data_IF_956025377436
#
_entry.id   IF_956025377436
#
_cell.length_a   1.000
_cell.length_b   1.000
_cell.length_c   1.000
_cell.angle_alpha   90.00
_cell.angle_beta   90.00
_cell.angle_gamma   90.00
#
_symmetry.space_group_name_H-M   'P 1'
#
loop_
_entity.id
_entity.type
_entity.pdbx_description
1 polymer ?
#
# COMPACT_ATOMS: atom_id res chain seq x y z
N UNK A 1 -15.34 -14.37 -8.06
CA UNK A 1 -15.13 -12.83 -8.61
C UNK A 1 -13.63 -13.21 -8.48
N UNK A 2 -12.69 -13.57 -9.62
CA UNK A 2 -11.39 -14.04 -9.38
C UNK A 2 -10.97 -12.42 -10.13
N UNK A 3 -9.86 -11.93 -9.17
CA UNK A 3 -9.30 -10.22 -9.65
C UNK A 3 -8.10 -11.14 -10.57
N UNK A 4 -8.23 -10.53 -11.32
CA UNK A 4 -6.71 -10.22 -12.65
C UNK A 4 -5.60 -9.61 -11.56
N UNK A 5 -4.40 -10.52 -11.53
CA UNK A 5 -2.88 -10.47 -11.19
C UNK A 5 -2.15 -10.28 -12.19
N UNK A 6 -2.92 -9.13 -13.15
CA UNK A 6 -1.60 -9.07 -14.18
C UNK A 6 -0.57 -7.72 -14.22
N UNK A 7 -1.12 -6.88 -13.65
CA UNK A 7 -0.64 -5.25 -13.26
C UNK A 7 -0.06 -5.17 -11.78
N UNK A 8 0.79 -6.59 -11.50
CA UNK A 8 1.74 -6.23 -10.16
C UNK A 8 3.10 -6.90 -9.96
N UNK A 9 3.60 -6.54 -11.37
CA UNK A 9 5.00 -7.69 -11.30
C UNK A 9 6.13 -6.61 -10.41
N UNK A 10 5.79 -5.24 -10.12
CA UNK A 10 6.56 -4.00 -9.50
C UNK A 10 6.01 -3.98 -8.04
N UNK A 11 5.08 -4.57 -7.56
CA UNK A 11 4.55 -4.21 -5.96
C UNK A 11 5.06 -5.76 -5.43
N UNK A 12 5.34 -6.74 -5.99
CA UNK A 12 5.90 -7.96 -5.50
C UNK A 12 7.14 -7.75 -5.13
N UNK A 13 8.29 -7.32 -5.83
CA UNK A 13 9.87 -7.22 -4.89
C UNK A 13 9.88 -6.37 -3.38
N UNK A 14 9.00 -5.21 -3.44
CA UNK A 14 9.17 -4.48 -2.70
C UNK A 14 8.29 -5.05 -0.79
N UNK A 15 7.07 -5.83 -1.39
CA UNK A 15 6.31 -6.67 -0.43
C UNK A 15 7.01 -8.26 -0.06
N UNK A 16 7.26 -8.39 -0.66
CA UNK A 16 8.31 -9.84 -0.59
C UNK A 16 10.01 -9.26 0.06
N UNK A 17 10.45 -8.53 -0.34
CA UNK A 17 11.61 -7.75 0.37
C UNK A 17 11.35 -7.92 2.06
N UNK A 18 10.27 -6.95 2.27
CA UNK A 18 9.82 -6.70 3.88
C UNK A 18 9.20 -7.66 4.47
N UNK A 19 8.56 -9.22 3.55
CA UNK A 19 8.03 -10.29 3.94
C UNK A 19 9.41 -10.96 4.59
N UNK A 20 10.18 -11.29 4.02
CA UNK A 20 11.69 -12.09 4.18
C UNK A 20 12.16 -11.64 4.95
N UNK A 21 12.54 -9.86 4.89
CA UNK A 21 13.05 -9.08 6.58
C UNK A 21 12.16 -9.40 8.07
N UNK A 22 10.61 -9.83 7.75
CA UNK A 22 10.25 -10.27 8.90
C UNK A 22 10.27 -11.39 9.46
N UNK A 23 10.39 -12.33 8.45
CA UNK A 23 10.59 -14.07 8.30
C UNK A 23 12.37 -13.83 9.09
N UNK A 24 13.39 -13.54 8.64
CA UNK A 24 14.93 -13.49 9.22
C UNK A 24 14.64 -12.74 10.28
N UNK A 25 13.52 -11.56 10.80
CA UNK A 25 14.30 -11.33 11.76
C UNK A 25 12.99 -12.29 13.24
N UNK A 26 12.18 -12.92 12.69
CA UNK A 26 11.45 -14.18 13.55
C UNK A 26 12.23 -15.09 13.79
N UNK A 27 13.68 -15.56 12.68
CA UNK A 27 14.54 -16.93 12.96
C UNK A 27 15.15 -16.31 14.16
N UNK A 28 15.92 -15.44 13.90
CA UNK A 28 16.84 -14.75 14.96
C UNK A 28 16.33 -14.52 16.43
N UNK A 29 14.68 -14.30 16.31
CA UNK A 29 14.47 -14.48 17.71
C UNK A 29 13.89 -15.65 18.61
N UNK A 30 13.59 -17.10 17.54
CA UNK A 30 13.18 -18.05 17.87
C UNK A 30 14.71 -18.60 18.66
N UNK A 31 13.75 -19.28 20.13
CA UNK A 31 14.76 -20.13 20.62
C UNK A 31 14.88 -21.86 19.99
N UNK A 32 14.06 -21.58 19.47
CA UNK A 32 14.27 -23.01 18.43
C UNK A 32 14.66 -23.21 17.46
N UNK A 33 15.57 -22.63 16.75
CA UNK A 33 15.98 -22.64 15.50
C UNK A 33 17.62 -22.44 16.03
N UNK A 34 18.51 -23.03 15.20
CA UNK A 34 20.16 -23.45 15.24
C UNK A 34 20.44 -22.25 15.52
N UNK A 35 21.44 -22.08 15.92
CA UNK A 35 22.67 -21.19 15.99
C UNK A 35 23.18 -20.85 14.18
N UNK A 36 23.47 -21.74 13.47
CA UNK A 36 23.64 -22.03 11.97
C UNK A 36 22.86 -21.18 10.99
N UNK A 37 21.46 -21.40 11.17
CA UNK A 37 20.25 -20.91 10.64
C UNK A 37 20.41 -19.67 11.30
N UNK A 38 20.52 -18.89 12.40
CA UNK A 38 20.61 -17.69 12.51
C UNK A 38 21.58 -17.01 12.69
N UNK A 39 22.96 -17.61 12.26
CA UNK A 39 24.03 -16.82 11.67
C UNK A 39 23.99 -16.52 9.71
N UNK A 40 23.14 -17.47 9.35
CA UNK A 40 22.88 -17.45 7.87
C UNK A 40 21.36 -15.87 7.88
N UNK A 41 20.17 -16.26 8.77
CA UNK A 41 19.46 -14.91 8.53
C UNK A 41 19.85 -13.88 9.13
N UNK A 42 21.05 -13.80 10.04
CA UNK A 42 21.96 -12.52 10.33
C UNK A 42 22.48 -11.67 8.98
N UNK A 43 23.30 -12.64 8.33
CA UNK A 43 24.21 -12.28 6.82
C UNK A 43 23.45 -11.70 6.18
N UNK A 44 21.89 -12.27 5.55
CA UNK A 44 20.91 -12.03 4.85
C UNK A 44 20.23 -11.11 4.87
N UNK A 45 20.29 -10.22 6.20
CA UNK A 45 19.63 -9.29 6.95
C UNK A 45 20.98 -8.31 6.76
N UNK A 46 21.70 -8.49 6.94
CA UNK A 46 23.24 -7.14 6.68
C UNK A 46 23.44 -7.14 5.67
N UNK A 47 23.40 -7.93 4.53
CA UNK A 47 24.35 -7.71 3.36
C UNK A 47 23.35 -7.62 2.18
N UNK A 48 22.01 -8.46 2.21
CA UNK A 48 20.98 -8.22 0.74
C UNK A 48 19.90 -7.39 0.97
N UNK A 49 18.96 -7.54 2.40
CA UNK A 49 17.96 -6.63 2.68
C UNK A 49 18.79 -5.55 3.59
N UNK A 50 19.30 -5.50 3.80
CA UNK A 50 19.60 -4.03 4.77
C UNK A 50 18.62 -3.58 5.43
N UNK A 51 18.72 -3.70 6.56
CA UNK A 51 18.17 -3.80 7.85
C UNK A 51 16.85 -2.62 7.98
N UNK A 52 16.88 -1.51 7.30
CA UNK A 52 15.94 -0.49 7.83
C UNK A 52 15.33 -0.08 6.45
N UNK A 53 16.04 0.31 5.34
CA UNK A 53 15.80 1.16 3.84
C UNK A 53 14.61 0.79 3.19
N UNK A 54 13.65 -1.03 3.27
CA UNK A 54 12.69 -1.47 2.90
C UNK A 54 11.24 -1.12 3.50
N UNK A 55 11.47 -0.81 4.82
CA UNK A 55 10.20 -0.39 5.42
C UNK A 55 9.99 1.43 5.05
N UNK A 56 10.58 2.38 5.00
CA UNK A 56 9.90 3.77 4.71
C UNK A 56 9.25 3.58 3.04
N UNK A 57 10.07 3.31 2.41
CA UNK A 57 10.42 3.06 1.12
C UNK A 57 8.30 1.71 0.68
N UNK A 58 8.40 1.16 1.36
CA UNK A 58 6.68 0.39 1.50
C UNK A 58 5.86 1.21 2.61
N UNK A 59 6.71 1.98 3.01
CA UNK A 59 5.23 2.75 4.19
C UNK A 59 5.21 4.08 3.15
N UNK A 60 6.21 4.92 2.40
CA UNK A 60 5.55 5.79 1.29
C UNK A 60 4.88 5.02 0.18
N UNK A 61 4.94 3.60 -0.60
CA UNK A 61 4.36 3.04 -1.71
C UNK A 61 2.78 2.82 -1.15
N UNK A 62 2.94 2.31 0.31
CA UNK A 62 1.91 1.58 0.56
C UNK A 62 0.89 2.90 1.05
N UNK A 63 1.17 4.06 1.17
CA UNK A 63 0.32 5.38 2.12
C UNK A 63 0.09 5.72 0.21
N UNK A 64 0.76 5.94 -0.66
CA UNK A 64 0.22 6.48 -1.78
C UNK A 64 -0.57 6.19 -2.60
N UNK A 65 -1.10 4.96 -2.77
CA UNK A 65 -2.24 4.48 -2.96
C UNK A 65 -3.91 4.12 -2.33
N UNK A 66 -3.21 4.19 -0.99
CA UNK A 66 -4.47 4.10 0.21
C UNK A 66 -5.07 5.26 0.39
N UNK A 67 -4.50 6.41 0.73
CA UNK A 67 -5.37 7.56 0.38
C UNK A 67 -6.45 7.53 0.01
N UNK A 68 -6.69 8.13 -1.35
CA UNK A 68 -8.01 7.99 -2.13
C UNK A 68 -9.11 7.14 -1.83
N UNK A 69 -8.82 5.86 -1.99
CA UNK A 69 -9.80 5.02 -1.93
C UNK A 69 -10.13 4.90 0.03
N UNK A 70 -8.58 5.04 0.72
CA UNK A 70 -9.15 5.00 2.04
C UNK A 70 -10.32 6.36 2.43
N UNK A 71 -10.23 7.76 2.16
CA UNK A 71 -11.18 8.56 2.20
C UNK A 71 -12.57 8.77 1.59
N UNK A 72 -12.48 7.85 0.51
CA UNK A 72 -13.77 7.59 -0.46
C UNK A 72 -14.72 6.73 0.69
N UNK A 73 -13.77 5.66 0.79
CA UNK A 73 -14.50 4.49 1.88
C UNK A 73 -15.40 4.61 3.35
N UNK A 74 -14.03 6.03 3.82
CA UNK A 74 -14.52 6.85 4.85
C UNK A 74 -15.78 7.54 5.03
N UNK A 75 -15.75 8.25 3.53
CA UNK A 75 -17.06 8.89 3.47
C UNK A 75 -18.26 8.31 3.00
N UNK A 76 -17.99 6.94 2.75
CA UNK A 76 -19.15 6.56 2.16
C UNK A 76 -19.66 5.90 3.41
N UNK A 77 -19.01 5.61 4.88
CA UNK A 77 -19.13 5.00 6.13
C UNK A 77 -20.00 5.93 6.49
N UNK A 78 -19.65 6.99 6.52
CA UNK A 78 -20.58 8.07 7.31
C UNK A 78 -21.74 8.68 6.38
N UNK A 79 -21.82 8.38 5.45
CA UNK A 79 -23.56 8.71 4.96
C UNK A 79 -24.14 7.46 5.61
N UNK A 80 -23.49 6.52 5.54
CA UNK A 80 -24.54 5.19 6.43
C UNK A 80 -24.89 5.06 8.00
N UNK A 81 -23.63 5.58 8.30
CA UNK A 81 -23.93 5.41 10.01
C UNK A 81 -24.90 6.43 10.75
N UNK A 82 -25.55 5.80 11.24
CA UNK A 82 -27.11 5.99 12.24
C UNK A 82 -26.37 7.38 13.11
N UNK A 83 -25.36 7.02 13.28
CA UNK A 83 -24.50 8.59 14.21
C UNK A 83 -23.99 9.65 13.86
N UNK A 84 -24.19 9.83 12.55
CA UNK A 84 -23.47 10.90 11.89
C UNK A 84 -25.03 11.53 11.47
N UNK A 85 -24.64 12.81 11.69
CA UNK A 85 -25.82 13.78 11.42
C UNK A 85 -26.10 13.94 9.74
N UNK A 86 -27.44 14.53 9.84
CA UNK A 86 -27.79 14.36 8.41
C UNK A 86 -26.95 15.12 7.53
N UNK A 87 -27.05 16.71 8.12
CA UNK A 87 -25.52 17.38 7.40
C UNK A 87 -24.44 16.94 7.24
N UNK A 88 -24.12 16.22 8.49
CA UNK A 88 -22.91 15.27 7.90
C UNK A 88 -22.80 14.30 6.87
N UNK A 89 -24.11 13.55 6.54
CA UNK A 89 -24.21 12.91 5.53
C UNK A 89 -24.14 13.46 4.35
N UNK A 90 -24.58 14.48 4.02
CA UNK A 90 -25.10 15.06 2.86
C UNK A 90 -23.20 15.49 2.56
N UNK A 91 -22.84 16.37 3.49
CA UNK A 91 -21.47 16.57 3.13
C UNK A 91 -20.46 15.63 2.35
N UNK A 92 -20.58 14.26 3.47
CA UNK A 92 -19.78 13.18 2.47
C UNK A 92 -20.24 12.70 1.62
N UNK A 93 -21.52 12.92 0.83
CA UNK A 93 -21.76 12.69 -0.02
C UNK A 93 -21.02 13.59 -1.01
N UNK A 94 -21.48 15.41 -0.92
CA UNK A 94 -20.49 16.07 -2.06
C UNK A 94 -19.31 15.87 -2.00
N UNK A 95 -18.33 15.44 -0.74
CA UNK A 95 -17.46 15.41 -0.74
C UNK A 95 -16.39 14.08 -1.90
N UNK A 96 -17.65 12.94 -1.76
CA UNK A 96 -16.98 11.77 -2.42
C UNK A 96 -17.59 12.00 -3.65
N UNK A 97 -18.35 12.43 -4.34
CA UNK A 97 -18.84 13.37 -5.71
C UNK A 97 -17.35 13.97 -6.02
N UNK A 98 -16.94 14.86 -5.57
CA UNK A 98 -15.77 15.93 -5.48
C UNK A 98 -14.62 15.13 -5.92
N UNK A 99 -14.14 14.04 -5.27
CA UNK A 99 -13.07 13.06 -5.24
C UNK A 99 -13.44 12.15 -6.62
N UNK A 100 -14.27 11.71 -7.17
CA UNK A 100 -14.57 11.14 -8.04
C UNK A 100 -14.09 12.11 -9.16
N UNK A 101 -14.98 13.14 -9.45
CA UNK A 101 -14.45 13.89 -10.09
C UNK A 101 -13.05 14.34 -10.99
N UNK A 102 -12.55 15.15 -9.51
CA UNK A 102 -11.04 14.58 -9.19
C UNK A 102 -10.28 13.67 -10.27
N UNK A 103 -10.79 12.08 -9.93
CA UNK A 103 -10.03 10.98 -10.41
C UNK A 103 -10.47 10.81 -11.59
N UNK A 104 -11.52 11.36 -12.33
CA UNK A 104 -12.17 11.46 -13.70
C UNK A 104 -10.98 12.25 -14.72
N UNK A 105 -10.64 13.21 -13.98
CA UNK A 105 -9.95 14.27 -14.51
C UNK A 105 -8.47 14.03 -14.81
N UNK A 106 -7.78 13.60 -13.33
CA UNK A 106 -6.57 13.00 -13.48
C UNK A 106 -6.13 11.75 -14.48
N UNK A 107 -7.51 10.82 -14.55
CA UNK A 107 -6.85 9.77 -15.62
C UNK A 107 -7.15 10.56 -17.28
N UNK A 108 -8.06 11.41 -17.44
CA UNK A 108 -7.56 12.33 -18.46
C UNK A 108 -6.19 12.69 -18.88
N UNK A 109 -5.59 13.57 -17.71
CA UNK A 109 -4.52 13.96 -18.33
C UNK A 109 -3.43 13.40 -18.05
N UNK A 110 -3.08 12.17 -17.70
CA UNK A 110 -1.93 10.70 -17.38
C UNK A 110 -2.39 10.23 -18.98
N UNK A 111 -3.74 10.11 -19.29
CA UNK A 111 -3.30 9.28 -21.07
C UNK A 111 -3.19 10.81 -22.21
N UNK A 112 -2.78 11.72 -21.92
CA UNK A 112 -2.61 12.84 -22.84
C UNK A 112 -1.23 12.99 -22.42
N UNK A 113 -0.03 12.61 -21.44
CA UNK A 113 1.23 12.65 -21.38
C UNK A 113 1.80 11.53 -21.52
N UNK A 114 0.80 10.09 -21.97
CA UNK A 114 1.63 8.97 -22.38
C UNK A 114 2.15 8.82 -23.86
N UNK A 115 1.81 10.01 -24.68
CA UNK A 115 2.32 9.70 -25.83
C UNK A 115 3.36 10.11 -25.85
N UNK A 116 4.77 9.31 -26.49
CA UNK A 116 6.19 9.82 -26.86
C UNK A 116 5.82 10.62 -28.23
N UNK A 117 6.13 12.04 -28.31
CA UNK A 117 6.46 12.45 -29.53
C UNK A 117 7.38 11.84 -30.18
N UNK A 118 7.49 11.14 -31.65
CA UNK A 118 8.30 10.77 -32.75
C UNK A 118 9.50 10.23 -32.29
#
# INVERSE_FOLDING_TARGET
MSYSRENNEVSASGEDRVNAMRGYKATLKNPRVSDEAKRHAKDVLDNELQWDQPRHDLYAMRQQNKEPNRVAGGLKAAQSNPRVTQRGKESAGDKLDELGRAREEQAQQDQSQAQPEE
#
